data_IF_802543823619
#
_entry.id   IF_802543823619
#
_cell.length_a   1.000
_cell.length_b   1.000
_cell.length_c   1.000
_cell.angle_alpha   90.00
_cell.angle_beta   90.00
_cell.angle_gamma   90.00
#
_symmetry.space_group_name_H-M   'P 1'
#
loop_
_entity.id
_entity.type
_entity.pdbx_description
1 polymer ?
#
# COMPACT_ATOMS: atom_id res chain seq x y z
N UNK A 1 -4.71 1.18 -10.21
CA UNK A 1 -3.45 0.43 -9.60
C UNK A 1 -3.86 -1.20 -10.36
N UNK A 2 -4.77 -1.62 -10.68
CA UNK A 2 -5.12 -2.58 -11.79
C UNK A 2 -4.23 -2.59 -13.13
N UNK A 3 -4.97 -1.28 -13.98
CA UNK A 3 -4.55 -0.27 -15.25
C UNK A 3 -3.09 -0.49 -14.89
N UNK A 4 -2.43 -0.12 -13.65
CA UNK A 4 -0.76 0.33 -13.58
C UNK A 4 -0.09 -0.79 -14.00
N UNK A 5 -0.62 -2.00 -13.18
CA UNK A 5 0.02 -3.25 -12.87
C UNK A 5 -0.16 -3.69 -14.55
N UNK A 6 -1.20 -3.74 -15.55
CA UNK A 6 -1.21 -4.29 -16.59
C UNK A 6 -0.57 -3.29 -17.87
N UNK A 7 0.04 -2.67 -17.28
CA UNK A 7 0.70 -1.58 -18.63
C UNK A 7 1.70 -1.87 -18.16
N UNK A 8 2.36 -2.18 -17.39
CA UNK A 8 4.11 -2.17 -16.56
C UNK A 8 3.83 -4.02 -17.71
N UNK A 9 2.85 -4.50 -17.49
CA UNK A 9 3.05 -6.43 -18.04
C UNK A 9 3.11 -6.49 -19.55
N UNK A 10 2.09 -5.73 -20.20
CA UNK A 10 2.24 -5.31 -21.64
C UNK A 10 3.49 -4.84 -22.19
N UNK A 11 3.50 -3.88 -21.37
CA UNK A 11 5.21 -3.23 -22.07
C UNK A 11 6.39 -4.03 -22.17
N UNK A 12 6.54 -4.99 -21.34
CA UNK A 12 7.49 -6.12 -21.44
C UNK A 12 7.38 -7.00 -22.33
N UNK A 13 5.88 -6.97 -23.49
CA UNK A 13 6.04 -8.36 -24.39
C UNK A 13 6.71 -7.76 -25.77
N UNK A 14 7.63 -9.14 -26.50
CA UNK A 14 7.76 -8.68 -27.62
C UNK A 14 7.73 -8.31 -28.45
N UNK A 15 6.69 -8.21 -29.09
CA UNK A 15 5.68 -6.69 -30.09
C UNK A 15 5.64 -5.78 -29.03
N UNK A 16 5.87 -4.97 -28.05
CA UNK A 16 5.84 -4.23 -27.17
C UNK A 16 6.35 -2.92 -27.98
N UNK A 17 5.70 -1.62 -28.16
CA UNK A 17 6.64 -0.38 -28.96
C UNK A 17 8.08 0.04 -28.02
N UNK A 18 8.90 0.76 -28.96
CA UNK A 18 10.21 0.77 -28.09
C UNK A 18 9.51 2.10 -26.87
N UNK A 19 10.33 1.92 -25.70
CA UNK A 19 10.03 2.60 -24.48
C UNK A 19 8.90 2.80 -24.03
N UNK A 20 7.98 1.83 -24.29
CA UNK A 20 6.70 1.96 -24.12
C UNK A 20 6.73 1.04 -22.33
N UNK A 21 7.79 0.36 -21.84
CA UNK A 21 8.55 -0.05 -20.65
C UNK A 21 8.71 1.48 -19.89
N UNK A 22 9.35 2.17 -20.11
CA UNK A 22 9.83 3.25 -19.13
C UNK A 22 8.76 4.19 -19.21
N UNK A 23 7.64 4.41 -20.25
CA UNK A 23 6.54 4.76 -20.17
C UNK A 23 5.12 4.24 -19.13
N UNK A 24 5.41 3.05 -19.30
CA UNK A 24 4.41 2.25 -17.67
C UNK A 24 5.22 2.57 -16.77
N UNK A 25 6.58 2.51 -16.72
CA UNK A 25 6.99 2.93 -15.04
C UNK A 25 6.96 3.73 -14.83
N UNK A 26 7.22 4.95 -15.23
CA UNK A 26 6.67 6.94 -15.23
C UNK A 26 5.08 7.04 -14.69
N UNK A 27 4.46 6.18 -15.38
CA UNK A 27 3.06 6.38 -15.29
C UNK A 27 2.57 5.95 -13.88
N UNK A 28 3.36 4.64 -13.19
CA UNK A 28 3.12 3.84 -12.24
C UNK A 28 3.56 5.06 -11.23
N UNK A 29 4.99 5.14 -11.44
CA UNK A 29 5.35 6.35 -9.89
C UNK A 29 4.62 7.46 -10.16
N UNK A 30 3.89 8.36 -10.86
CA UNK A 30 2.90 9.23 -10.92
C UNK A 30 1.65 9.21 -10.15
N UNK A 31 1.39 7.76 -10.45
CA UNK A 31 0.47 7.46 -9.47
C UNK A 31 0.31 6.97 -7.83
N UNK A 32 1.83 6.57 -7.54
CA UNK A 32 2.62 6.82 -6.23
C UNK A 32 2.71 7.83 -5.45
N UNK A 33 3.04 8.33 -6.62
CA UNK A 33 3.00 10.16 -6.11
C UNK A 33 1.83 11.05 -5.74
N UNK A 34 1.00 10.57 -6.66
CA UNK A 34 0.07 10.81 -5.95
C UNK A 34 -0.77 10.58 -4.63
N UNK A 35 -0.71 9.15 -4.52
CA UNK A 35 -1.16 8.76 -2.96
C UNK A 35 -0.32 9.26 -1.50
N UNK A 36 1.50 9.14 -1.94
CA UNK A 36 1.74 10.05 -1.28
C UNK A 36 1.69 11.38 -0.88
N UNK A 37 1.51 12.40 -1.67
CA UNK A 37 0.77 13.53 -1.47
C UNK A 37 -0.41 13.21 -0.73
N UNK A 38 -1.28 12.53 -1.01
CA UNK A 38 -2.59 12.42 -0.05
C UNK A 38 -2.62 12.04 0.96
N UNK A 39 -1.27 11.41 1.35
CA UNK A 39 -1.64 10.35 2.74
C UNK A 39 -0.32 11.68 3.69
N UNK A 40 0.24 12.89 2.57
CA UNK A 40 0.81 13.09 3.47
C UNK A 40 -0.14 14.81 3.92
N UNK A 41 -0.83 14.66 2.56
CA UNK A 41 -1.70 16.18 3.45
C UNK A 41 -2.31 16.19 4.99
N UNK A 42 -2.07 17.13 5.63
CA UNK A 42 -2.54 17.42 7.13
C UNK A 42 -3.91 17.11 7.11
N UNK A 43 -5.08 17.26 6.42
CA UNK A 43 -6.22 17.21 5.96
C UNK A 43 -6.82 15.49 6.02
N UNK A 44 -5.44 14.61 6.13
CA UNK A 44 -5.77 13.28 5.68
C UNK A 44 -6.88 12.53 6.70
N UNK A 45 -7.79 11.70 6.08
CA UNK A 45 -7.98 10.94 7.54
C UNK A 45 -7.78 9.29 7.43
N UNK A 46 -6.78 9.32 6.93
CA UNK A 46 -6.56 7.94 6.79
C UNK A 46 -5.99 7.46 8.68
N UNK A 47 -5.79 6.49 8.91
CA UNK A 47 -5.85 5.89 10.42
C UNK A 47 -3.94 6.13 10.48
N UNK A 48 -3.31 6.61 11.40
CA UNK A 48 -1.48 6.77 11.43
C UNK A 48 -0.88 5.56 11.50
N UNK A 49 -1.55 4.40 11.39
CA UNK A 49 -0.53 3.08 11.36
C UNK A 49 -0.45 2.31 10.23
N UNK A 50 -2.02 2.86 9.62
CA UNK A 50 -2.36 2.32 7.94
C UNK A 50 -1.62 3.66 7.69
N UNK A 51 -1.19 4.54 7.50
CA UNK A 51 -1.03 5.90 6.71
C UNK A 51 0.96 5.88 6.71
N UNK A 52 1.25 5.28 8.04
CA UNK A 52 3.03 5.01 8.21
C UNK A 52 3.12 3.92 7.24
N UNK A 53 2.22 2.82 7.57
CA UNK A 53 2.58 1.94 6.50
C UNK A 53 2.49 1.75 5.20
N UNK A 54 1.64 3.10 4.84
CA UNK A 54 1.46 3.07 3.40
C UNK A 54 2.40 3.85 2.69
N UNK A 55 3.20 5.27 3.49
CA UNK A 55 4.18 5.93 3.42
C UNK A 55 5.59 4.75 3.35
N UNK A 56 5.70 3.84 3.99
CA UNK A 56 6.85 3.35 3.87
C UNK A 56 6.91 2.37 2.17
N UNK A 57 5.62 2.25 1.99
CA UNK A 57 5.13 1.26 0.92
C UNK A 57 5.76 2.76 -0.48
N UNK A 58 4.98 4.01 -0.01
CA UNK A 58 5.88 4.71 -1.06
C UNK A 58 7.03 4.83 -1.71
N UNK A 59 7.32 4.81 -0.54
CA UNK A 59 9.22 5.25 -0.23
C UNK A 59 10.01 3.85 -0.92
N UNK A 60 9.44 2.42 -0.47
CA UNK A 60 10.14 1.51 -1.50
C UNK A 60 9.52 1.35 -3.01
N UNK A 61 8.81 1.50 -3.23
CA UNK A 61 8.13 1.70 -4.83
C UNK A 61 9.51 3.00 -5.64
N UNK A 62 9.37 4.23 -4.90
CA UNK A 62 9.85 5.41 -5.37
C UNK A 62 11.35 5.02 -5.72
N UNK A 63 12.42 3.95 -4.55
CA UNK A 63 13.28 3.44 -4.49
C UNK A 63 13.46 2.54 -5.78
N UNK A 64 12.59 1.50 -5.74
CA UNK A 64 12.50 0.27 -7.28
C UNK A 64 12.25 1.44 -8.53
N UNK A 65 11.47 2.08 -8.51
CA UNK A 65 11.15 2.89 -9.82
C UNK A 65 12.52 3.61 -10.23
N UNK A 66 13.27 4.10 -9.18
CA UNK A 66 14.69 5.19 -9.18
C UNK A 66 15.22 3.81 -10.32
N UNK A 67 15.44 2.63 -9.89
CA UNK A 67 16.36 1.74 -9.94
C UNK A 67 16.38 1.20 -11.00
N UNK A 68 15.01 0.96 -11.64
CA UNK A 68 14.13 0.78 -13.03
C UNK A 68 14.73 1.86 -13.90
N UNK A 69 14.51 2.90 -13.68
CA UNK A 69 14.76 4.16 -14.61
C UNK A 69 16.41 4.21 -14.81
N UNK A 70 16.90 3.50 -14.31
CA UNK A 70 18.80 4.09 -14.04
C UNK A 70 19.11 2.95 -14.65
N UNK A 71 18.48 1.74 -14.66
CA UNK A 71 19.00 0.55 -15.07
C UNK A 71 17.46 -0.62 -15.61
N UNK A 72 16.63 -0.47 -17.37
CA UNK A 72 15.79 -0.72 -17.44
C UNK A 72 15.62 -2.05 -17.98
N UNK A 73 15.65 -2.92 -17.11
CA UNK A 73 15.51 -4.62 -16.64
C UNK A 73 14.11 -5.18 -16.20
N UNK A 74 13.31 -5.76 -17.29
CA UNK A 74 11.92 -6.06 -17.29
C UNK A 74 11.67 -6.93 -15.62
N UNK A 75 12.62 -7.56 -15.28
CA UNK A 75 12.62 -8.32 -14.60
C UNK A 75 12.37 -7.59 -13.34
N UNK A 76 13.03 -6.67 -12.96
CA UNK A 76 13.08 -5.70 -11.82
C UNK A 76 11.60 -4.82 -11.15
N UNK A 77 10.72 -4.80 -12.28
CA UNK A 77 9.48 -4.49 -12.82
C UNK A 77 8.15 -5.48 -11.81
N UNK A 78 8.84 -6.80 -11.76
CA UNK A 78 7.86 -7.92 -11.10
C UNK A 78 7.42 -7.65 -10.03
N UNK A 79 8.04 -7.12 -9.05
CA UNK A 79 7.75 -6.44 -7.91
C UNK A 79 6.47 -5.30 -7.75
N UNK A 80 6.45 -4.35 -8.52
CA UNK A 80 5.78 -3.18 -8.95
C UNK A 80 4.69 -3.88 -9.36
N UNK A 81 4.56 -4.74 -10.17
CA UNK A 81 3.24 -5.25 -10.62
C UNK A 81 2.54 -6.24 -9.65
N UNK A 82 3.54 -6.84 -9.28
CA UNK A 82 2.53 -7.63 -7.74
C UNK A 82 2.27 -6.98 -6.41
N UNK A 83 2.95 -5.80 -6.27
CA UNK A 83 2.25 -4.54 -5.29
C UNK A 83 1.32 -4.22 -5.49
N UNK A 84 0.81 -3.58 -7.22
CA UNK A 84 0.19 -3.18 -7.49
C UNK A 84 -1.23 -3.70 -7.61
N UNK A 85 -1.32 -5.46 -8.19
CA UNK A 85 -2.43 -5.98 -8.01
C UNK A 85 -2.69 -6.52 -6.38
N UNK A 86 -1.99 -6.50 -5.56
CA UNK A 86 -2.52 -6.89 -3.80
C UNK A 86 -2.86 -5.46 -3.90
N UNK A 87 -2.47 -4.32 -3.85
CA UNK A 87 -3.00 -3.34 -3.18
C UNK A 87 -4.27 -2.80 -4.15
N UNK A 88 -4.21 -3.12 -5.26
CA UNK A 88 -5.87 -3.11 -6.14
C UNK A 88 -6.63 -4.40 -5.35
N UNK A 89 -6.43 -5.74 -5.23
CA UNK A 89 -7.30 -6.50 -4.80
C UNK A 89 -7.47 -6.24 -3.01
N UNK A 90 -6.83 -5.41 -2.00
CA UNK A 90 -6.77 -5.11 -1.21
C UNK A 90 -8.15 -4.15 -0.94
N UNK A 91 -7.98 -3.03 -1.88
CA UNK A 91 -9.06 -2.18 -2.11
C UNK A 91 -10.38 -2.55 -2.04
N UNK A 92 -10.36 -3.86 -2.85
CA UNK A 92 -11.95 -4.61 -3.55
C UNK A 92 -12.00 -5.01 -2.38
N UNK A 93 -11.52 -5.60 -1.60
CA UNK A 93 -12.17 -6.18 -0.12
C UNK A 93 -12.55 -5.01 1.11
N UNK A 94 -13.54 -4.28 1.33
CA UNK A 94 -14.49 -3.63 1.71
C UNK A 94 -14.30 -4.02 3.28
N UNK A 95 -13.64 -3.61 4.24
CA UNK A 95 -13.34 -4.17 5.73
C UNK A 95 -14.57 -3.96 6.57
N UNK A 96 -15.79 -4.58 5.75
CA UNK A 96 -17.24 -4.80 6.42
C UNK A 96 -17.26 -6.26 7.63
N UNK A 97 -16.32 -6.97 7.81
CA UNK A 97 -16.01 -8.62 7.71
C UNK A 97 -15.12 -8.44 8.53
N UNK A 98 -14.87 -7.40 9.64
CA UNK A 98 -14.05 -7.71 10.82
C UNK A 98 -14.76 -7.77 11.99
N UNK A 99 -15.13 -9.02 12.37
CA UNK A 99 -16.44 -9.02 13.92
C UNK A 99 -15.55 -8.19 14.75
N UNK A 100 -15.92 -6.98 15.25
CA UNK A 100 -15.80 -6.40 16.38
C UNK A 100 -15.10 -7.08 17.35
N UNK A 101 -14.59 -7.47 17.80
CA UNK A 101 -14.03 -8.55 19.01
C UNK A 101 -14.46 -7.14 20.34
N UNK A 102 -15.88 -8.02 20.70
CA UNK A 102 -16.78 -7.63 21.51
C UNK A 102 -16.03 -8.43 23.05
N UNK A 103 -15.26 -7.95 23.48
CA UNK A 103 -15.72 -7.96 25.40
C UNK A 103 -14.75 -7.81 26.29
N UNK A 104 -15.13 -6.93 26.31
CA UNK A 104 -14.31 -6.38 27.74
C UNK A 104 -15.36 -7.14 29.25
N UNK A 105 -14.35 -7.71 29.96
CA UNK A 105 -15.29 -8.51 31.01
C UNK A 105 -15.54 -7.28 31.88
N UNK A 106 -16.77 -7.36 32.59
CA UNK A 106 -17.08 -6.41 33.39
C UNK A 106 -16.29 -6.22 34.68
N UNK A 107 -15.38 -4.97 34.82
CA UNK A 107 -14.97 -4.82 36.48
C UNK A 107 -15.70 -4.88 37.51
N UNK A 108 -15.00 -5.82 38.24
CA UNK A 108 -15.28 -6.71 39.16
C UNK A 108 -15.54 -6.10 40.20
N UNK A 109 -16.42 -5.69 41.28
CA UNK A 109 -16.26 -4.40 42.08
C UNK A 109 -16.05 -4.76 43.69
N UNK A 110 -14.98 -3.37 43.61
CA UNK A 110 -14.37 -3.16 45.03
C UNK A 110 -15.11 -3.63 45.98
N UNK A 111 -14.48 -4.39 46.73
CA UNK A 111 -14.64 -5.22 47.94
C UNK A 111 -13.51 -4.99 49.59
N UNK A 112 -14.25 -4.29 50.09
CA UNK A 112 -13.06 -4.04 50.98
C UNK A 112 -13.29 -4.97 51.88
N UNK A 113 -11.53 -5.15 52.24
CA UNK A 113 -11.32 -6.06 53.22
C UNK A 113 -11.05 -5.38 54.36
N UNK A 114 -11.22 -4.62 55.31
CA UNK A 114 -11.14 -4.36 56.51
C UNK A 114 -11.07 -5.74 57.38
N UNK A 115 -10.12 -5.94 58.46
CA UNK A 115 -10.12 -6.83 59.49
C UNK A 115 -8.88 -6.87 60.25
N UNK A 116 -8.84 -5.75 61.53
CA UNK A 116 -8.05 -5.70 62.67
C UNK A 116 -8.03 -6.39 63.62
N UNK A 117 -7.57 -7.58 64.19
CA UNK A 117 -7.13 -8.35 65.59
C UNK A 117 -6.31 -8.92 65.46
#
# INVERSE_FOLDING_TARGET
MTEAARRIADSQRPDAEPGAFLAAIRLNWRLWTIFQAELTSPNTEVPMDLRMNMLSLCNFVDKTTVDIIADPVPAKAEILITINRNIAAGLFTTPADQPASSENPPAAPAGSADFSA
#
